data_IF_382260816846
#
_entry.id   IF_382260816846
#
_cell.length_a   1.000
_cell.length_b   1.000
_cell.length_c   1.000
_cell.angle_alpha   90.00
_cell.angle_beta   90.00
_cell.angle_gamma   90.00
#
_symmetry.space_group_name_H-M   'P 1'
#
loop_
_entity.id
_entity.type
_entity.pdbx_description
1 polymer ?
#
# COMPACT_ATOMS: atom_id res chain seq x y z
N UNK A 1 12.66 -9.16 -1.54
CA UNK A 1 11.53 -9.96 -0.49
C UNK A 1 10.16 -9.31 -1.25
N UNK A 2 9.16 -9.95 -2.16
CA UNK A 2 8.32 -9.80 -2.79
C UNK A 2 7.00 -10.08 -1.69
N UNK A 3 7.13 -9.38 -0.95
CA UNK A 3 5.52 -9.14 0.20
C UNK A 3 4.39 -8.41 -1.03
N UNK A 4 3.76 -9.26 -1.19
CA UNK A 4 1.99 -9.13 -1.22
C UNK A 4 1.32 -8.74 -0.46
N UNK A 5 0.33 -7.35 -0.63
CA UNK A 5 -0.16 -7.36 0.92
C UNK A 5 -1.82 -7.35 0.10
N UNK A 6 -2.88 -8.54 0.88
CA UNK A 6 -4.13 -8.06 0.84
C UNK A 6 -4.86 -7.20 1.10
N UNK A 7 -6.02 -6.78 0.77
CA UNK A 7 -7.01 -5.35 0.89
C UNK A 7 -6.76 -5.32 2.50
N UNK A 8 -6.78 -6.56 3.79
CA UNK A 8 -7.64 -6.37 4.50
C UNK A 8 -5.69 -6.25 5.68
N UNK A 9 -4.65 -6.96 5.08
CA UNK A 9 -3.39 -6.67 5.72
C UNK A 9 -2.64 -5.05 5.39
N UNK A 10 -3.27 -4.84 4.42
CA UNK A 10 -3.28 -3.22 3.70
C UNK A 10 -4.04 -2.54 4.85
N UNK A 11 -5.27 -2.53 5.25
CA UNK A 11 -5.72 -2.20 6.00
C UNK A 11 -5.14 -1.72 7.59
N UNK A 12 -4.32 -2.40 8.12
CA UNK A 12 -3.35 -2.72 9.00
C UNK A 12 -2.50 -2.12 8.94
N UNK A 13 -1.71 -1.94 7.75
CA UNK A 13 -0.70 -1.07 7.46
C UNK A 13 -0.99 0.37 7.30
N UNK A 14 -1.96 1.04 6.95
CA UNK A 14 -2.16 1.72 6.66
C UNK A 14 -2.17 2.87 8.42
N UNK A 15 -3.19 1.98 9.41
CA UNK A 15 -3.17 2.08 9.93
C UNK A 15 -1.56 2.85 11.10
N UNK A 16 -0.80 1.72 10.71
CA UNK A 16 0.46 1.91 11.48
C UNK A 16 1.66 2.77 10.67
N UNK A 17 1.56 2.76 9.42
CA UNK A 17 2.25 3.78 7.90
C UNK A 17 1.37 5.21 8.76
N UNK A 18 0.34 5.68 9.25
CA UNK A 18 0.30 7.02 9.73
C UNK A 18 0.53 7.48 11.22
N UNK A 19 0.61 6.44 11.99
CA UNK A 19 0.60 6.51 13.44
C UNK A 19 1.92 6.22 13.92
N UNK A 20 2.87 5.48 13.22
CA UNK A 20 3.83 4.58 13.47
C UNK A 20 3.50 3.67 14.33
N UNK A 21 4.65 2.52 15.15
CA UNK A 21 4.20 1.43 16.11
C UNK A 21 3.05 1.91 17.24
N UNK A 22 2.44 0.58 17.29
CA UNK A 22 1.09 0.51 17.62
C UNK A 22 1.08 -0.79 18.42
N UNK A 23 0.85 -0.60 19.58
CA UNK A 23 0.20 -2.34 19.73
C UNK A 23 -1.11 -3.05 19.26
N UNK A 24 -0.87 -3.85 19.14
CA UNK A 24 -1.99 -5.13 19.16
C UNK A 24 -3.35 -4.47 19.12
N UNK A 25 -3.52 -3.99 20.38
CA UNK A 25 -4.68 -3.68 20.74
C UNK A 25 -5.17 -2.25 20.71
N UNK A 26 -3.84 -1.37 20.70
CA UNK A 26 -4.40 -0.32 19.83
C UNK A 26 -5.05 -0.22 18.44
N UNK A 27 -4.41 -0.94 17.75
CA UNK A 27 -4.75 -1.35 15.89
C UNK A 27 -6.21 -1.80 16.17
N UNK A 28 -6.39 -2.83 16.94
CA UNK A 28 -7.68 -2.98 17.29
C UNK A 28 -8.63 -2.15 17.63
N UNK A 29 -8.69 -1.41 18.22
CA UNK A 29 -9.44 -0.12 18.85
C UNK A 29 -9.90 0.76 17.49
N UNK A 30 -8.84 1.43 16.78
CA UNK A 30 -8.90 2.30 15.32
C UNK A 30 -9.43 1.45 14.30
N UNK A 31 -9.18 0.09 14.45
CA UNK A 31 -9.98 -0.56 13.36
C UNK A 31 -11.35 -0.92 13.64
N UNK A 32 -12.03 -0.97 14.52
CA UNK A 32 -13.17 -0.78 15.11
C UNK A 32 -13.83 -0.10 14.70
N UNK A 33 -13.20 1.10 15.37
CA UNK A 33 -13.65 2.43 14.96
C UNK A 33 -13.60 2.86 13.53
N UNK A 34 -12.57 2.73 12.55
CA UNK A 34 -12.61 3.11 11.40
C UNK A 34 -13.34 2.16 10.29
N UNK A 35 -13.46 0.87 10.38
CA UNK A 35 -14.00 -0.28 9.78
C UNK A 35 -14.64 -1.47 10.30
N UNK A 36 -15.31 -0.87 11.47
CA UNK A 36 -16.06 -2.11 12.33
C UNK A 36 -15.58 -3.38 13.03
N UNK A 37 -13.94 -3.49 12.70
CA UNK A 37 -13.48 -4.82 12.91
C UNK A 37 -13.97 -5.08 14.45
N UNK A 38 -13.61 -6.58 14.42
CA UNK A 38 -13.77 -6.69 15.86
C UNK A 38 -12.30 -7.30 16.73
N UNK A 39 -12.04 -7.61 17.57
CA UNK A 39 -10.33 -7.50 17.52
C UNK A 39 -10.23 -8.89 17.46
N UNK A 40 -10.59 -10.50 17.13
CA UNK A 40 -10.26 -11.44 16.72
C UNK A 40 -9.76 -11.25 14.84
N UNK A 41 -10.73 -10.58 14.44
CA UNK A 41 -10.31 -10.18 12.68
C UNK A 41 -8.69 -9.73 13.14
N UNK A 42 -8.81 -8.40 13.61
CA UNK A 42 -7.73 -7.79 13.81
C UNK A 42 -6.36 -7.98 13.56
N UNK A 43 -6.43 -9.54 15.26
CA UNK A 43 -5.28 -9.99 15.90
C UNK A 43 -4.80 -10.84 14.71
N UNK A 44 -5.55 -11.67 13.56
CA UNK A 44 -5.52 -12.72 12.63
C UNK A 44 -4.76 -11.83 11.61
N UNK A 45 -5.64 -10.64 11.33
CA UNK A 45 -4.61 -10.00 10.31
C UNK A 45 -3.26 -9.79 10.68
N UNK A 46 -3.28 -8.74 11.66
CA UNK A 46 -1.96 -8.37 11.92
C UNK A 46 -0.74 -10.06 12.30
N UNK A 47 -1.67 -11.16 12.64
CA UNK A 47 -0.40 -12.04 12.45
C UNK A 47 0.00 -12.58 10.98
N UNK A 48 -1.03 -12.29 9.78
CA UNK A 48 -0.88 -12.45 8.67
C UNK A 48 0.34 -11.62 8.42
N UNK A 49 0.20 -10.56 8.62
CA UNK A 49 1.24 -9.13 8.07
C UNK A 49 2.67 -9.78 8.65
N UNK A 50 2.52 -9.79 9.88
CA UNK A 50 4.00 -10.89 10.91
C UNK A 50 4.48 -11.74 9.98
N UNK A 51 3.35 -13.30 9.58
CA UNK A 51 3.94 -14.28 8.83
C UNK A 51 4.47 -13.69 7.33
N UNK A 52 3.99 -12.80 6.72
CA UNK A 52 4.83 -11.78 5.48
C UNK A 52 6.16 -11.05 5.38
N UNK A 53 6.24 -10.61 6.34
CA UNK A 53 7.37 -10.29 6.99
C UNK A 53 7.25 -8.44 7.06
N UNK A 54 5.90 -8.29 7.00
CA UNK A 54 5.46 -6.88 6.70
C UNK A 54 5.30 -6.38 7.97
N UNK A 55 5.26 -6.76 9.13
CA UNK A 55 5.46 -6.21 10.34
C UNK A 55 6.04 -7.13 11.25
N UNK A 56 7.05 -6.19 12.33
CA UNK A 56 7.50 -6.67 13.27
C UNK A 56 6.71 -6.73 14.64
N UNK A 57 6.76 -7.94 15.38
CA UNK A 57 6.56 -7.60 16.67
C UNK A 57 7.56 -7.92 17.46
N UNK A 58 7.30 -7.17 18.63
CA UNK A 58 8.39 -7.07 19.89
C UNK A 58 7.27 -6.52 21.31
N UNK A 59 8.28 -6.28 22.13
CA UNK A 59 7.39 -6.52 23.60
C UNK A 59 7.98 -5.64 24.70
N UNK A 60 7.22 -4.67 25.25
CA UNK A 60 6.62 -5.27 26.11
C UNK A 60 4.76 -4.65 25.23
N UNK A 61 4.08 -5.57 25.59
CA UNK A 61 2.45 -5.22 24.50
C UNK A 61 2.13 -5.36 23.43
N UNK A 62 2.62 -6.59 22.96
CA UNK A 62 2.35 -7.28 21.26
C UNK A 62 2.24 -5.54 20.64
N UNK A 63 3.83 -4.70 20.59
CA UNK A 63 4.46 -3.86 19.69
C UNK A 63 4.29 -4.12 18.40
N UNK A 64 3.59 -3.67 17.33
CA UNK A 64 3.48 -3.74 15.99
C UNK A 64 4.31 -2.71 15.13
N UNK A 65 5.14 -3.36 14.95
CA UNK A 65 6.38 -2.28 13.94
C UNK A 65 6.07 -2.52 12.73
N UNK A 66 5.70 -1.47 11.60
CA UNK A 66 6.05 -1.70 9.48
C UNK A 66 7.58 -2.05 9.45
N UNK A 67 7.30 -2.82 8.82
CA UNK A 67 9.26 -3.09 8.20
C UNK A 67 9.12 -2.70 6.73
N UNK A 68 8.02 -2.17 6.06
CA UNK A 68 7.50 -2.12 4.78
C UNK A 68 6.88 -0.59 4.69
N UNK A 69 7.43 0.24 3.57
CA UNK A 69 6.93 1.72 3.63
C UNK A 69 5.73 1.46 2.60
N UNK A 70 4.86 2.65 2.66
CA UNK A 70 4.00 2.39 2.08
C UNK A 70 4.23 2.19 0.52
N UNK A 71 5.25 3.62 -0.04
CA UNK A 71 5.92 4.18 -1.33
C UNK A 71 6.47 2.18 -1.76
N UNK A 72 7.03 1.51 -0.93
CA UNK A 72 7.58 -0.01 -1.87
C UNK A 72 6.74 -0.82 -1.71
N UNK A 73 5.56 -0.21 -1.13
CA UNK A 73 4.44 -1.27 -1.94
C UNK A 73 3.47 -1.16 -3.04
N UNK A 74 3.35 0.38 -3.03
CA UNK A 74 2.83 1.14 -4.44
C UNK A 74 3.59 0.55 -5.47
N UNK A 75 4.38 0.94 -5.19
CA UNK A 75 5.55 0.97 -6.34
C UNK A 75 5.48 -1.21 -6.81
N UNK A 76 5.74 -1.98 -6.07
CA UNK A 76 5.66 -3.15 -6.63
C UNK A 76 4.40 -3.68 -6.85
N UNK A 77 3.26 -3.03 -6.29
CA UNK A 77 1.82 -3.30 -6.90
C UNK A 77 1.62 -3.06 -8.05
N UNK A 78 2.09 -1.41 -8.71
CA UNK A 78 2.32 -1.18 -10.14
C UNK A 78 2.81 -1.61 -10.66
N UNK A 79 4.44 -2.38 -10.64
CA UNK A 79 5.10 -2.74 -11.31
C UNK A 79 4.44 -4.47 -11.71
N UNK A 80 3.72 -5.21 -10.86
CA UNK A 80 2.97 -5.99 -10.79
C UNK A 80 2.21 -6.33 -12.09
N UNK A 81 1.23 -5.13 -11.71
CA UNK A 81 0.15 -4.42 -12.57
C UNK A 81 0.95 -4.13 -13.89
N UNK A 82 1.79 -3.40 -14.36
CA UNK A 82 2.21 -3.54 -15.41
C UNK A 82 2.56 -4.44 -16.30
N UNK A 83 3.49 -5.62 -15.21
CA UNK A 83 4.01 -6.68 -16.17
C UNK A 83 3.12 -7.61 -16.52
N UNK A 84 1.83 -7.79 -15.68
CA UNK A 84 0.64 -8.72 -16.00
C UNK A 84 -0.43 -8.30 -16.94
N UNK A 85 -0.86 -7.20 -16.85
CA UNK A 85 -1.81 -6.77 -17.77
C UNK A 85 -1.15 -5.62 -19.45
N UNK A 86 0.47 -5.15 -18.97
CA UNK A 86 0.40 -4.78 -20.43
C UNK A 86 2.10 -5.30 -20.87
N UNK A 87 2.18 -6.59 -20.80
CA UNK A 87 3.40 -7.42 -21.01
C UNK A 87 4.73 -6.44 -20.37
N UNK A 88 4.81 -5.87 -19.46
CA UNK A 88 5.87 -4.90 -18.47
C UNK A 88 6.16 -3.52 -19.63
N UNK A 89 5.05 -3.46 -20.32
CA UNK A 89 5.39 -1.89 -21.22
C UNK A 89 4.73 -0.85 -20.27
N UNK A 90 5.44 -0.35 -19.89
CA UNK A 90 5.25 1.23 -18.95
C UNK A 90 4.60 2.16 -20.17
N UNK A 91 4.89 2.16 -21.61
CA UNK A 91 4.38 3.00 -22.53
C UNK A 91 2.89 2.38 -22.67
N UNK A 92 2.54 1.38 -22.91
CA UNK A 92 1.65 0.57 -23.13
C UNK A 92 0.55 0.88 -22.26
N UNK A 93 1.06 1.09 -20.94
CA UNK A 93 0.05 1.30 -19.55
C UNK A 93 -0.32 2.72 -19.44
N UNK A 94 0.55 3.67 -20.10
CA UNK A 94 0.35 5.03 -20.16
C UNK A 94 -0.99 5.50 -21.43
N UNK A 95 -0.26 4.59 -22.46
CA UNK A 95 -1.39 4.95 -23.81
C UNK A 95 -2.79 4.72 -23.03
N UNK A 96 -2.52 3.06 -22.59
CA UNK A 96 -3.85 3.08 -21.65
C UNK A 96 -5.02 3.88 -21.49
N UNK A 97 -3.49 4.70 -19.60
CA UNK A 97 -4.44 5.18 -19.03
C UNK A 97 -5.27 6.82 -19.68
N UNK A 98 -4.09 7.13 -20.57
CA UNK A 98 -4.51 8.31 -21.07
C UNK A 98 -5.15 8.05 -22.21
N UNK A 99 -5.70 7.09 -22.89
CA UNK A 99 -6.72 7.26 -23.98
C UNK A 99 -7.64 7.36 -23.82
N UNK A 100 -8.21 6.80 -22.20
CA UNK A 100 -9.44 7.13 -21.52
C UNK A 100 -10.16 8.51 -20.89
N UNK A 101 -9.10 9.30 -20.79
CA UNK A 101 -8.98 10.23 -20.42
C UNK A 101 -9.10 11.55 -21.31
N UNK A 102 -10.31 12.44 -20.77
CA UNK A 102 -10.20 13.64 -21.63
C UNK A 102 -9.28 14.61 -20.74
N UNK A 103 -8.12 14.81 -21.22
CA UNK A 103 -6.98 15.47 -20.24
C UNK A 103 -7.27 16.64 -20.70
N UNK A 104 -7.55 17.98 -19.52
CA UNK A 104 -7.36 19.72 -19.90
C UNK A 104 -5.80 19.79 -20.83
N UNK A 105 -5.36 20.67 -21.85
CA UNK A 105 -4.08 21.49 -21.73
C UNK A 105 -3.42 21.75 -20.65
N UNK A 106 -4.06 21.74 -19.42
CA UNK A 106 -2.87 22.25 -18.18
C UNK A 106 -3.08 21.24 -17.62
N UNK A 107 -3.27 20.09 -17.71
CA UNK A 107 -2.92 18.46 -17.25
C UNK A 107 -2.05 17.88 -18.33
N UNK A 108 -1.89 18.10 -19.66
CA UNK A 108 -0.58 17.72 -20.52
C UNK A 108 0.73 18.47 -20.55
N UNK A 109 0.58 19.71 -20.28
CA UNK A 109 1.52 20.73 -19.81
C UNK A 109 2.47 20.67 -18.78
N UNK A 110 1.46 19.65 -17.52
CA UNK A 110 1.72 19.40 -16.00
C UNK A 110 2.77 17.82 -16.28
N UNK A 111 2.18 17.36 -17.16
CA UNK A 111 2.69 16.11 -17.35
C UNK A 111 3.94 15.89 -18.31
N UNK A 112 4.40 16.93 -19.51
CA UNK A 112 5.20 16.88 -19.94
C UNK A 112 6.57 17.47 -19.55
N UNK A 113 6.03 18.65 -18.18
CA UNK A 113 6.79 19.17 -17.42
C UNK A 113 7.71 17.82 -16.45
N UNK A 114 6.81 17.07 -16.02
CA UNK A 114 6.87 15.70 -15.24
C UNK A 114 7.90 15.03 -15.83
N UNK A 115 7.83 14.53 -17.15
CA UNK A 115 8.58 13.88 -18.32
C UNK A 115 9.91 15.05 -18.43
N UNK A 116 10.08 15.87 -18.75
CA UNK A 116 11.42 16.56 -18.45
C UNK A 116 11.82 16.68 -17.37
N UNK A 117 11.40 16.52 -16.02
CA UNK A 117 12.32 16.39 -14.68
C UNK A 117 12.99 15.01 -14.80
N UNK A 118 12.44 14.06 -15.67
CA UNK A 118 12.89 12.82 -15.64
C UNK A 118 14.24 12.66 -16.29
N UNK A 119 14.40 13.55 -17.14
CA UNK A 119 15.50 13.75 -17.59
C UNK A 119 17.00 14.46 -17.12
#
# INVERSE_FOLDING_TARGET
>A
MKIKLFDSERRVMEVLWENGDLSAGQLAKRLKEEIGWNRNTTYTVIKKCIDKGAIKRYEPNFMCQALISKERIQQYETNELIDKMFEGSTEKFFAAFLGNHNLSSKEIDNLKKLIEELK
#
